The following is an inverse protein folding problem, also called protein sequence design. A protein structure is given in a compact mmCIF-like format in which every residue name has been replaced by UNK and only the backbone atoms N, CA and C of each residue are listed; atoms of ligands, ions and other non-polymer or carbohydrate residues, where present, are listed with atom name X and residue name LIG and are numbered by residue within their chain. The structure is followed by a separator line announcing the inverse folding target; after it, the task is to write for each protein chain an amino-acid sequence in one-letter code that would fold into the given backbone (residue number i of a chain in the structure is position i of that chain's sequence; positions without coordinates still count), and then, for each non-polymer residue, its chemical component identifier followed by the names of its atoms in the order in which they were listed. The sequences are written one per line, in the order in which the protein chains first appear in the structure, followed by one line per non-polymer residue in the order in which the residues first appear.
data_IF_625924289553
#
_entry.id   IF_625924289553
#
_cell.length_a   1.000
_cell.length_b   1.000
_cell.length_c   1.000
_cell.angle_alpha   90.00
_cell.angle_beta   90.00
_cell.angle_gamma   90.00
#
_symmetry.space_group_name_H-M   'P 1'
#
loop_
_entity.id
_entity.type
_entity.pdbx_description
1 polymer ?
#
# COMPACT_ATOMS: atom_id res chain seq x y z
N UNK A 1 6.52 -24.90 -25.41
CA UNK A 1 5.80 -23.50 -24.91
C UNK A 1 6.04 -22.95 -23.46
N UNK A 2 7.25 -21.92 -23.39
CA UNK A 2 7.51 -21.61 -21.96
C UNK A 2 6.55 -20.89 -21.06
N UNK A 3 6.06 -21.98 -19.70
CA UNK A 3 5.01 -21.22 -19.15
C UNK A 3 5.14 -19.75 -18.80
N UNK A 4 4.73 -19.14 -18.68
CA UNK A 4 4.79 -17.74 -18.31
C UNK A 4 5.10 -17.42 -17.10
N UNK A 5 6.63 -17.11 -16.82
CA UNK A 5 6.98 -16.89 -15.20
C UNK A 5 6.99 -15.14 -14.20
N UNK A 6 5.52 -14.83 -15.06
CA UNK A 6 5.02 -13.20 -14.57
C UNK A 6 4.19 -13.58 -13.49
N UNK A 7 4.51 -14.26 -12.65
CA UNK A 7 3.29 -13.08 -11.37
C UNK A 7 3.85 -13.67 -9.87
N UNK A 8 5.53 -13.85 -9.76
CA UNK A 8 5.68 -13.67 -8.62
C UNK A 8 5.10 -12.62 -7.65
N UNK A 9 4.28 -13.34 -6.78
CA UNK A 9 3.60 -12.21 -5.13
C UNK A 9 4.86 -12.26 -4.48
N UNK A 10 4.90 -10.64 -4.29
CA UNK A 10 5.66 -9.85 -3.18
C UNK A 10 4.94 -9.71 -2.26
N UNK A 11 4.24 -9.87 -1.82
CA UNK A 11 3.53 -9.51 -0.42
C UNK A 11 2.07 -9.11 -0.76
N UNK A 12 1.23 -9.64 0.85
CA UNK A 12 -0.33 -9.78 0.17
C UNK A 12 -0.73 -9.14 1.90
N UNK A 13 -1.04 -7.71 1.59
CA UNK A 13 -2.09 -6.46 2.50
C UNK A 13 -3.60 -7.23 2.78
N UNK A 14 -3.83 -7.31 4.05
CA UNK A 14 -5.32 -7.35 4.36
C UNK A 14 -5.94 -6.34 5.03
N UNK A 15 -7.31 -6.29 5.45
CA UNK A 15 -7.76 -5.74 6.38
C UNK A 15 -7.48 -6.50 7.55
N UNK A 16 -8.22 -5.56 8.66
CA UNK A 16 -8.22 -6.26 10.35
C UNK A 16 -9.26 -7.59 9.91
N UNK A 17 -10.43 -7.02 9.33
CA UNK A 17 -11.13 -8.34 9.23
C UNK A 17 -11.63 -9.42 7.96
N UNK A 18 -10.56 -9.31 7.41
CA UNK A 18 -9.56 -9.71 6.14
C UNK A 18 -10.60 -9.70 4.70
N UNK A 19 -11.51 -9.00 5.10
CA UNK A 19 -12.42 -8.66 4.22
C UNK A 19 -11.74 -8.21 2.99
N UNK A 20 -10.90 -7.30 3.18
CA UNK A 20 -10.14 -6.74 2.14
C UNK A 20 -8.85 -7.21 1.88
N UNK A 21 -8.62 -7.76 0.88
CA UNK A 21 -7.40 -8.50 0.22
C UNK A 21 -6.74 -7.54 -0.94
N UNK A 22 -5.07 -7.29 -0.91
CA UNK A 22 -4.29 -6.82 -1.61
C UNK A 22 -3.31 -7.50 -1.99
N UNK A 23 -3.06 -7.83 -3.04
CA UNK A 23 -1.58 -8.94 -3.63
C UNK A 23 -1.13 -7.71 -4.29
N UNK A 24 0.20 -7.64 -3.90
CA UNK A 24 1.17 -6.86 -4.29
C UNK A 24 2.39 -7.68 -5.03
N UNK A 25 2.15 -7.39 -6.62
CA UNK A 25 3.36 -8.49 -7.37
C UNK A 25 4.39 -7.74 -7.23
N UNK A 26 5.80 -9.03 -7.70
CA UNK A 26 6.85 -8.63 -7.41
C UNK A 26 7.36 -7.99 -8.51
N UNK A 27 7.91 -6.62 -8.42
CA UNK A 27 8.11 -5.59 -9.64
C UNK A 27 9.48 -6.16 -10.17
N UNK A 28 8.99 -5.31 -11.29
CA UNK A 28 9.97 -5.94 -12.70
C UNK A 28 10.23 -4.53 -13.53
N UNK A 29 11.26 -4.02 -13.54
CA UNK A 29 11.77 -3.07 -14.36
C UNK A 29 10.85 -1.51 -13.56
N UNK A 30 10.71 -1.69 -12.18
CA UNK A 30 9.97 -0.78 -11.20
C UNK A 30 8.44 -0.76 -11.56
N UNK A 31 7.82 -1.63 -12.53
CA UNK A 31 6.36 -2.12 -12.53
C UNK A 31 6.16 -3.31 -12.22
N UNK A 32 5.24 -2.86 -11.46
CA UNK A 32 4.18 -4.42 -10.90
C UNK A 32 2.81 -4.12 -10.58
N UNK A 33 1.86 -5.47 -11.07
CA UNK A 33 0.40 -5.34 -10.72
C UNK A 33 -0.20 -5.72 -9.37
N UNK A 34 -1.21 -4.96 -8.99
CA UNK A 34 -1.81 -5.35 -7.80
C UNK A 34 -3.38 -5.84 -7.87
N UNK A 35 -3.20 -7.08 -7.45
CA UNK A 35 -4.87 -7.51 -7.34
C UNK A 35 -5.77 -7.16 -6.04
N UNK A 36 -7.04 -6.69 -6.02
CA UNK A 36 -7.60 -6.35 -5.64
C UNK A 36 -8.72 -7.10 -5.22
N UNK A 37 -9.46 -8.25 -3.92
CA UNK A 37 -10.50 -9.42 -3.47
C UNK A 37 -11.82 -8.30 -3.69
N UNK A 38 -11.35 -7.20 -4.31
CA UNK A 38 -12.81 -5.83 -4.16
C UNK A 38 -12.46 -5.13 -5.09
N UNK A 39 -13.54 -4.71 -6.23
CA UNK A 39 -13.73 -3.86 -7.31
C UNK A 39 -13.36 -2.64 -7.32
N UNK A 40 -12.25 -1.59 -7.32
CA UNK A 40 -11.96 -0.62 -7.12
C UNK A 40 -12.66 0.77 -7.53
N UNK A 41 -13.26 0.09 -8.72
CA UNK A 41 -14.75 1.06 -9.16
C UNK A 41 -15.18 1.69 -8.19
N UNK A 42 -15.49 0.81 -7.03
CA UNK A 42 -16.51 0.92 -6.07
C UNK A 42 -16.15 1.83 -4.59
N UNK A 43 -14.47 2.00 -5.04
CA UNK A 43 -14.04 2.94 -4.03
C UNK A 43 -13.42 3.85 -4.36
N UNK A 44 -13.42 5.09 -4.90
CA UNK A 44 -12.78 6.01 -5.86
C UNK A 44 -11.70 6.93 -5.04
N UNK A 45 -12.19 7.02 -3.74
CA UNK A 45 -11.28 7.79 -3.16
C UNK A 45 -10.08 7.13 -2.85
N UNK A 46 -9.68 5.58 -2.71
CA UNK A 46 -8.74 4.75 -2.60
C UNK A 46 -8.19 4.62 -3.75
N UNK A 47 -8.91 4.95 -5.09
CA UNK A 47 -8.03 4.97 -6.11
C UNK A 47 -7.56 6.82 -6.48
N UNK A 48 -7.96 7.80 -5.99
CA UNK A 48 -7.79 9.02 -6.00
C UNK A 48 -5.99 9.19 -4.96
N UNK A 49 -6.16 8.46 -3.98
CA UNK A 49 -5.46 8.40 -2.67
C UNK A 49 -3.62 7.37 -3.52
N UNK A 50 -4.00 6.65 -4.12
CA UNK A 50 -2.71 6.22 -4.78
C UNK A 50 -2.40 7.02 -5.98
N UNK A 51 -3.02 7.81 -6.37
CA UNK A 51 -2.83 8.52 -8.01
C UNK A 51 -2.22 10.08 -8.03
N UNK A 52 -2.38 9.90 -6.21
CA UNK A 52 -1.77 11.25 -5.92
C UNK A 52 -0.38 10.96 -4.99
N UNK A 53 0.20 9.54 -4.90
CA UNK A 53 1.18 9.69 -4.36
C UNK A 53 2.11 9.88 -5.19
N UNK A 54 3.27 11.10 -4.96
CA UNK A 54 4.66 11.50 -5.89
C UNK A 54 5.48 10.41 -6.42
N UNK A 55 5.51 9.53 -5.98
CA UNK A 55 6.77 8.48 -6.24
C UNK A 55 6.10 7.33 -7.29
N UNK A 56 5.08 7.38 -7.46
CA UNK A 56 4.68 6.25 -8.51
C UNK A 56 3.07 6.98 -9.52
N UNK A 57 3.25 6.00 -10.49
CA UNK A 57 2.73 6.64 -11.52
C UNK A 57 1.51 5.26 -11.75
N UNK A 58 0.15 5.19 -11.77
CA UNK A 58 -0.75 4.47 -11.73
C UNK A 58 -1.26 4.78 -13.47
N UNK A 59 -0.84 3.15 -13.35
CA UNK A 59 -0.85 3.32 -15.17
C UNK A 59 -2.29 2.47 -15.87
N UNK A 60 -2.98 2.03 -14.93
CA UNK A 60 -4.70 1.35 -15.15
C UNK A 60 -5.02 1.01 -14.08
N UNK A 61 -6.44 1.31 -14.00
CA UNK A 61 -7.39 0.36 -13.20
C UNK A 61 -7.95 -1.08 -14.20
N UNK A 62 -8.34 -1.76 -13.64
CA UNK A 62 -8.98 -3.02 -14.15
C UNK A 62 -10.16 -3.58 -13.43
N UNK A 63 -11.31 -3.62 -13.61
CA UNK A 63 -12.02 -4.94 -13.43
C UNK A 63 -12.46 -5.67 -14.03
N UNK A 64 -12.17 -6.69 -12.80
CA UNK A 64 -12.26 -8.52 -13.56
C UNK A 64 -13.70 -9.79 -13.86
N UNK A 65 -14.37 -8.90 -12.92
CA UNK A 65 -15.68 -9.68 -12.55
C UNK A 65 -16.70 -9.05 -12.07
N UNK A 66 -16.83 -7.81 -11.91
CA UNK A 66 -17.78 -6.81 -10.88
C UNK A 66 -17.27 -6.86 -9.58
N UNK A 67 -16.82 -7.83 -8.89
CA UNK A 67 -16.33 -8.15 -7.29
C UNK A 67 -14.85 -7.69 -7.54
N UNK A 68 -13.80 -8.17 -7.73
CA UNK A 68 -12.54 -8.04 -8.07
C UNK A 68 -11.81 -6.98 -9.32
N UNK A 69 -10.45 -6.87 -8.68
CA UNK A 69 -9.96 -5.94 -10.09
C UNK A 69 -8.40 -6.07 -9.34
N UNK A 70 -7.87 -4.73 -10.27
CA UNK A 70 -6.20 -5.11 -10.63
C UNK A 70 -5.69 -3.72 -10.88
N UNK A 71 -4.08 -3.11 -10.26
CA UNK A 71 -3.83 -1.67 -10.84
C UNK A 71 -2.66 -2.33 -11.34
N UNK A 72 -2.64 -1.61 -12.13
CA UNK A 72 -1.00 -1.84 -12.49
C UNK A 72 -0.71 -0.22 -12.58
N UNK A 73 0.91 -0.78 -11.62
CA UNK A 73 1.83 0.81 -10.98
C UNK A 73 3.27 0.56 -11.71
N UNK A 74 3.86 1.83 -11.71
CA UNK A 74 5.06 1.97 -12.29
C UNK A 74 5.79 3.24 -10.97
N UNK A 75 6.54 2.52 -10.45
CA UNK A 75 7.97 3.07 -9.58
C UNK A 75 8.42 4.31 -10.42
N UNK A 76 9.12 5.71 -9.68
CA UNK A 76 9.66 6.32 -10.28
C UNK A 76 11.15 5.64 -10.03
N UNK A 77 11.22 4.81 -8.66
CA UNK A 77 12.78 4.38 -8.43
C UNK A 77 12.19 3.17 -7.75
N UNK A 78 13.13 2.20 -7.68
CA UNK A 78 13.41 1.08 -6.97
C UNK A 78 12.86 1.05 -5.33
N UNK A 79 13.56 1.88 -4.50
CA UNK A 79 13.55 2.08 -3.08
C UNK A 79 12.61 2.47 -2.22
N UNK A 80 11.73 2.90 -3.08
CA UNK A 80 9.82 3.32 -2.73
C UNK A 80 9.39 2.50 -2.73
N UNK A 81 9.51 0.94 -2.91
CA UNK A 81 8.29 -0.10 -2.80
C UNK A 81 8.31 -0.21 -1.50
N UNK A 82 9.10 -0.27 -0.59
CA UNK A 82 9.01 -0.51 1.04
C UNK A 82 7.89 0.58 1.33
N UNK A 83 7.92 1.86 0.67
CA UNK A 83 7.02 3.00 1.38
C UNK A 83 5.52 2.59 1.10
N UNK A 84 5.57 2.76 0.01
CA UNK A 84 4.62 1.92 -0.89
C UNK A 84 3.62 0.98 -0.28
N UNK A 85 4.10 0.25 0.27
CA UNK A 85 3.81 -0.79 1.07
C UNK A 85 3.22 -0.63 2.21
N UNK A 86 4.01 0.41 2.84
CA UNK A 86 3.07 0.95 4.50
C UNK A 86 2.23 1.73 3.74
N UNK A 87 2.16 2.86 2.90
CA UNK A 87 0.91 4.07 2.61
C UNK A 87 -0.16 2.96 2.07
N UNK A 88 0.22 2.29 1.33
CA UNK A 88 -1.50 1.39 0.80
C UNK A 88 -1.93 0.72 1.87
N UNK A 89 -1.44 0.15 2.83
CA UNK A 89 -2.02 -0.35 3.71
C UNK A 89 -2.96 0.82 4.62
N UNK A 90 -2.28 1.69 4.98
CA UNK A 90 -3.08 3.17 5.07
C UNK A 90 -3.99 3.26 4.50
N UNK A 91 -4.09 3.70 3.11
CA UNK A 91 -4.61 3.84 2.07
C UNK A 91 -6.13 3.17 2.19
N UNK A 92 -5.85 1.55 2.34
CA UNK A 92 -6.75 0.41 2.29
C UNK A 92 -7.51 1.27 4.02
N UNK A 93 -6.91 1.55 4.41
CA UNK A 93 -7.86 1.33 5.95
C UNK A 93 -8.74 2.94 5.87
N UNK A 94 -8.23 3.55 5.33
CA UNK A 94 -8.73 4.91 4.88
C UNK A 94 -9.96 5.16 4.65
N UNK A 95 -9.96 4.60 3.02
CA UNK A 95 -10.88 4.67 2.26
C UNK A 95 -11.69 3.53 2.14
N UNK A 96 -11.25 2.58 2.16
CA UNK A 96 -11.78 0.71 2.25
C UNK A 96 -12.87 1.06 3.32
N UNK A 97 -12.27 0.60 4.44
CA UNK A 97 -12.83 0.16 5.46
C UNK A 97 -13.63 1.22 6.23
N UNK A 98 -13.54 2.14 5.65
CA UNK A 98 -14.23 3.35 6.42
C UNK A 98 -13.96 3.88 8.02
N UNK A 99 -13.02 3.74 8.02
CA UNK A 99 -12.64 4.26 9.71
C UNK A 99 -12.16 5.57 9.52
N UNK A 100 -12.69 6.67 10.22
CA UNK A 100 -12.60 8.01 10.70
C UNK A 100 -10.83 8.07 10.62
N UNK A 101 -10.09 8.34 10.25
CA UNK A 101 -8.45 8.62 10.57
C UNK A 101 -8.34 9.07 12.01
N UNK A 102 -8.54 8.58 13.26
CA UNK A 102 -7.79 8.82 14.15
C UNK A 102 -6.35 9.05 14.22
N UNK A 103 -6.58 10.80 14.07
CA UNK A 103 -5.04 11.41 14.09
C UNK A 103 -4.31 10.64 14.86
N UNK A 104 -3.11 9.59 14.85
CA UNK A 104 -1.95 8.78 15.23
C UNK A 104 -0.93 9.70 14.46
N UNK A 105 -0.63 11.26 15.35
CA UNK A 105 0.29 11.38 15.34
C UNK A 105 1.85 10.47 16.10
N UNK A 106 2.33 9.79 15.59
CA UNK A 106 3.55 9.27 15.91
C UNK A 106 4.69 10.35 15.98
N UNK A 107 4.48 11.56 17.33
CA UNK A 107 5.84 11.98 17.76
C UNK A 107 6.91 10.73 18.15
N UNK A 108 7.96 11.15 17.38
CA UNK A 108 8.89 10.12 17.46
C UNK A 108 9.30 10.64 19.08
N UNK A 109 9.47 9.95 19.77
CA UNK A 109 10.38 10.76 21.61
C UNK A 109 11.91 10.59 20.78
N UNK A 110 12.46 11.64 20.66
CA UNK A 110 13.95 12.31 20.83
C UNK A 110 13.78 11.78 22.22
N UNK A 111 14.69 10.73 22.20
CA UNK A 111 15.55 10.88 23.62
C UNK A 111 16.50 12.01 24.05
N UNK A 112 15.81 12.52 25.22
CA UNK A 112 17.04 13.22 25.74
C UNK A 112 17.23 12.37 26.94
N UNK A 113 18.60 12.23 27.36
CA UNK A 113 19.86 11.49 28.41
C UNK A 113 19.48 13.06 28.88
N UNK A 114 19.32 13.00 30.29
CA UNK A 114 20.22 13.48 31.52
C UNK A 114 19.20 13.51 32.89
N UNK A 115 19.99 12.71 34.04
CA UNK A 115 19.99 13.28 35.22
C UNK A 115 21.17 12.53 35.42
N UNK A 116 22.35 13.37 36.11
CA UNK A 116 22.65 14.17 37.02
C UNK A 116 23.17 13.24 37.74
N UNK A 117 24.82 12.65 38.06
CA UNK A 117 25.62 12.47 38.78
C UNK A 117 25.07 13.41 40.31
N UNK A 118 24.82 12.78 41.77
CA UNK A 118 25.32 12.76 42.50
C UNK A 118 25.18 12.43 44.07
N UNK A 119 25.83 11.45 44.12
CA UNK A 119 26.48 11.56 45.80
C UNK A 119 26.13 12.10 47.00
N UNK A 120 25.68 10.21 47.69
CA UNK A 120 26.21 10.42 49.22
C UNK A 120 26.01 8.55 49.27
#
# INVERSE_FOLDING_TARGET
MSKSNVNQLFTTIKSKNEKFVIKVGKPTNLKFNIFLNFNPHAYPHFIDAIENLSYLMLERVSDYDGESGGLAIKLEKKDVLSEFIEEITEILYRNVENIEPINTTHKGTKNNENKESNIN
#
